data_IF_947162128571
#
_entry.id   IF_947162128571
#
_cell.length_a   1.000
_cell.length_b   1.000
_cell.length_c   1.000
_cell.angle_alpha   90.00
_cell.angle_beta   90.00
_cell.angle_gamma   90.00
#
_symmetry.space_group_name_H-M   'P 1'
#
loop_
_entity.id
_entity.type
_entity.pdbx_description
1 polymer ?
#
# COMPACT_ATOMS: atom_id res chain seq x y z
N UNK A 1 -5.28 29.68 -13.49
CA UNK A 1 -5.34 29.93 -11.46
C UNK A 1 -3.75 30.55 -11.17
N UNK A 2 -4.34 31.12 -9.91
CA UNK A 2 -2.66 31.28 -8.94
C UNK A 2 -2.02 30.52 -8.56
N UNK A 3 -1.16 29.89 -8.86
CA UNK A 3 0.25 29.30 -8.06
C UNK A 3 0.68 30.03 -6.78
N UNK A 4 0.17 29.43 -5.58
CA UNK A 4 0.62 29.65 -4.56
C UNK A 4 1.71 28.80 -3.87
N UNK A 5 2.51 30.06 -2.90
CA UNK A 5 3.55 29.33 -2.22
C UNK A 5 3.83 30.24 -0.87
N UNK A 6 3.67 29.20 0.57
CA UNK A 6 3.33 29.70 1.35
C UNK A 6 1.88 30.97 1.79
N UNK A 7 0.71 30.18 0.68
CA UNK A 7 -0.21 30.74 0.90
C UNK A 7 -0.77 31.97 -0.41
N UNK A 8 0.40 32.48 -0.25
CA UNK A 8 0.96 34.00 -1.22
C UNK A 8 0.94 33.73 -2.79
N UNK A 9 0.01 34.60 -3.29
CA UNK A 9 0.67 34.57 -5.19
C UNK A 9 1.66 34.66 -5.38
N UNK A 10 2.39 33.67 -6.37
CA UNK A 10 3.05 33.41 -6.64
C UNK A 10 3.25 33.93 -8.71
N UNK A 11 3.20 32.79 -9.35
CA UNK A 11 3.24 32.77 -11.09
C UNK A 11 1.88 32.19 -10.98
N UNK A 12 1.33 32.53 -12.18
CA UNK A 12 0.05 32.08 -13.00
C UNK A 12 0.45 30.37 -13.22
N UNK A 13 -0.96 29.59 -12.75
CA UNK A 13 -0.66 28.12 -13.65
C UNK A 13 -1.87 28.11 -14.09
N UNK A 14 -2.27 26.49 -14.54
CA UNK A 14 -3.36 25.30 -14.73
C UNK A 14 -3.87 24.77 -13.41
N UNK A 15 -5.23 24.81 -13.23
CA UNK A 15 -5.53 23.77 -12.48
C UNK A 15 -5.69 22.34 -13.22
N UNK A 16 -5.24 22.31 -14.45
CA UNK A 16 -4.71 20.66 -15.28
C UNK A 16 -3.34 20.41 -14.66
N UNK A 17 -2.45 21.25 -14.62
CA UNK A 17 -1.01 21.11 -14.21
C UNK A 17 -0.99 20.35 -12.16
N UNK A 18 -2.17 21.16 -11.81
CA UNK A 18 -2.06 20.50 -10.33
C UNK A 18 -2.77 19.43 -10.23
N UNK A 19 -4.11 18.94 -10.86
CA UNK A 19 -4.10 17.50 -11.00
C UNK A 19 -3.51 17.17 -11.61
N UNK A 20 -2.37 16.88 -12.44
CA UNK A 20 -1.55 16.08 -13.03
C UNK A 20 -0.84 15.79 -12.19
N UNK A 21 -0.44 16.66 -11.40
CA UNK A 21 0.39 16.49 -10.04
C UNK A 21 -0.17 15.46 -9.01
N UNK A 22 -1.26 15.27 -8.83
CA UNK A 22 -1.49 14.51 -8.15
C UNK A 22 -1.91 12.86 -8.84
N UNK A 23 -2.49 12.97 -10.02
CA UNK A 23 -2.09 11.39 -11.04
C UNK A 23 -0.89 11.30 -11.16
N UNK A 24 -0.09 11.44 -11.32
CA UNK A 24 1.56 10.92 -11.36
C UNK A 24 1.88 10.22 -9.22
N UNK A 25 1.23 11.16 -8.57
CA UNK A 25 1.48 10.46 -7.33
C UNK A 25 0.61 9.32 -7.10
N UNK A 26 -0.54 9.11 -7.64
CA UNK A 26 -1.36 7.91 -7.69
C UNK A 26 -0.72 7.06 -8.44
N UNK A 27 0.10 7.67 -9.48
CA UNK A 27 0.78 5.85 -10.07
C UNK A 27 1.66 6.02 -8.86
N UNK A 28 2.25 6.76 -8.52
CA UNK A 28 3.48 6.02 -7.69
C UNK A 28 2.66 5.43 -6.66
N UNK A 29 1.92 5.86 -6.02
CA UNK A 29 0.65 4.45 -5.11
C UNK A 29 -0.02 3.56 -5.49
N UNK A 30 0.23 3.83 -6.41
CA UNK A 30 -0.46 2.23 -6.94
C UNK A 30 0.01 1.04 -7.61
N UNK A 31 1.85 1.50 -7.78
CA UNK A 31 2.54 0.97 -8.07
C UNK A 31 3.42 0.03 -6.35
N UNK A 32 3.58 1.13 -5.57
CA UNK A 32 3.74 0.75 -4.20
C UNK A 32 2.68 -0.51 -3.36
N UNK A 33 1.56 0.21 -3.85
CA UNK A 33 0.07 -1.19 -3.17
C UNK A 33 0.53 -2.22 -3.96
N UNK A 34 0.46 -2.40 -5.29
CA UNK A 34 0.64 -3.88 -6.11
C UNK A 34 2.23 -4.24 -5.50
N UNK A 35 3.22 -3.85 -4.77
CA UNK A 35 4.16 -4.40 -4.25
C UNK A 35 3.45 -4.78 -2.92
N UNK A 36 3.25 -3.82 -1.95
CA UNK A 36 2.93 -4.01 -0.78
C UNK A 36 1.97 -5.37 -0.75
N UNK A 37 0.75 -5.63 -1.84
CA UNK A 37 -0.44 -6.20 -1.53
C UNK A 37 0.49 -8.01 -1.92
N UNK A 38 1.57 -7.83 -3.16
CA UNK A 38 2.17 -8.76 -3.11
C UNK A 38 3.21 -9.36 -1.99
N UNK A 39 3.43 -8.49 -1.13
CA UNK A 39 4.19 -8.31 0.31
C UNK A 39 3.54 -9.31 1.25
N UNK A 40 1.56 -8.92 1.19
CA UNK A 40 1.21 -9.52 2.63
C UNK A 40 0.23 -10.87 1.86
N UNK A 41 0.14 -11.19 0.42
CA UNK A 41 -0.40 -12.48 0.17
C UNK A 41 0.24 -13.86 0.12
N UNK A 42 0.26 -13.87 1.47
CA UNK A 42 1.11 -15.37 1.86
C UNK A 42 0.07 -15.83 2.57
N UNK A 43 0.55 -17.35 2.73
CA UNK A 43 -0.17 -18.11 3.83
C UNK A 43 0.93 -18.80 4.69
N UNK A 44 0.06 -19.56 5.62
CA UNK A 44 1.22 -20.47 6.35
C UNK A 44 0.35 -21.94 7.03
N UNK A 45 0.65 -22.50 6.92
CA UNK A 45 0.35 -24.11 7.37
C UNK A 45 1.68 -25.04 7.68
N UNK A 46 2.87 -24.41 8.72
CA UNK A 46 3.81 -24.97 8.76
C UNK A 46 3.38 -25.95 10.23
N UNK A 47 2.57 -25.79 10.99
CA UNK A 47 2.47 -26.32 12.60
C UNK A 47 2.99 -25.42 13.65
N UNK A 48 3.55 -25.84 14.34
CA UNK A 48 3.75 -25.37 15.83
C UNK A 48 4.61 -24.37 15.99
N UNK A 49 5.81 -24.76 15.12
CA UNK A 49 6.19 -23.48 15.13
C UNK A 49 7.18 -23.79 13.94
N UNK A 50 6.74 -23.77 12.96
CA UNK A 50 7.14 -23.86 11.20
C UNK A 50 7.82 -25.01 10.77
N UNK A 51 8.21 -25.92 11.18
CA UNK A 51 9.28 -27.00 11.10
C UNK A 51 8.16 -28.29 10.23
N UNK A 52 7.19 -28.25 10.07
CA UNK A 52 6.28 -29.07 9.58
C UNK A 52 6.52 -30.77 9.50
N UNK A 53 7.09 -30.74 11.23
CA UNK A 53 6.95 -31.85 11.69
C UNK A 53 5.74 -32.95 11.98
N UNK A 54 4.40 -32.07 12.23
CA UNK A 54 3.36 -33.26 11.94
C UNK A 54 2.39 -32.88 10.85
N UNK A 55 3.01 -32.24 9.74
CA UNK A 55 1.73 -31.48 8.73
C UNK A 55 2.74 -31.86 7.35
N UNK A 56 2.26 -32.28 6.55
CA UNK A 56 3.52 -32.21 4.93
C UNK A 56 3.22 -30.90 4.24
N UNK A 57 4.18 -30.20 4.12
CA UNK A 57 4.31 -28.80 3.10
C UNK A 57 3.39 -29.19 2.00
N UNK A 58 2.62 -30.36 1.26
CA UNK A 58 1.70 -30.31 -0.05
C UNK A 58 0.56 -29.75 0.95
N UNK A 59 0.08 -29.56 2.01
CA UNK A 59 -1.42 -29.41 2.57
C UNK A 59 -0.96 -27.54 2.24
N UNK A 60 0.02 -26.71 2.66
CA UNK A 60 0.16 -25.61 2.79
C UNK A 60 0.08 -24.75 1.31
N UNK A 61 1.04 -25.72 -0.02
CA UNK A 61 0.81 -25.44 -1.11
C UNK A 61 -0.34 -25.67 -2.00
N UNK A 62 -1.40 -26.80 -1.26
CA UNK A 62 -2.55 -26.77 -2.09
C UNK A 62 -3.48 -26.07 -1.46
N UNK A 63 -3.56 -25.92 -0.13
CA UNK A 63 -4.46 -24.76 0.27
C UNK A 63 -4.15 -23.23 -0.26
N UNK A 64 -2.88 -22.67 -0.31
CA UNK A 64 -2.61 -21.52 -0.57
C UNK A 64 -3.06 -21.22 -2.30
N UNK A 65 -2.52 -22.58 -3.09
CA UNK A 65 -2.74 -22.11 -4.68
C UNK A 65 -4.83 -22.31 -4.48
N UNK A 66 -5.30 -22.68 -3.85
CA UNK A 66 -7.11 -22.62 -3.76
C UNK A 66 -7.13 -21.40 -3.20
N UNK A 67 -6.94 -21.00 -2.61
CA UNK A 67 -6.70 -19.36 -2.05
C UNK A 67 -6.30 -18.46 -2.64
N UNK A 68 -5.50 -18.93 -4.06
CA UNK A 68 -4.57 -17.63 -4.62
C UNK A 68 -3.78 -16.96 -4.14
N UNK A 69 -2.91 -17.37 -2.67
CA UNK A 69 -2.16 -16.81 -2.48
C UNK A 69 -0.40 -17.67 -2.54
N UNK A 70 0.14 -16.94 -1.79
CA UNK A 70 1.68 -17.53 -1.84
C UNK A 70 1.83 -18.66 -0.87
N UNK A 71 2.66 -19.83 -0.64
CA UNK A 71 2.83 -20.51 0.63
C UNK A 71 4.46 -19.58 1.06
N UNK A 72 4.46 -19.38 2.32
CA UNK A 72 5.19 -18.82 3.16
C UNK A 72 6.94 -19.27 2.88
N UNK A 73 8.04 -19.02 2.04
CA UNK A 73 9.06 -19.79 1.75
C UNK A 73 9.72 -20.44 3.65
N UNK A 74 9.51 -19.69 4.65
CA UNK A 74 9.92 -19.95 5.97
C UNK A 74 8.79 -19.31 6.58
N UNK A 75 8.49 -19.72 8.11
CA UNK A 75 7.17 -19.72 8.96
C UNK A 75 7.96 -20.07 10.17
N UNK A 76 7.26 -19.20 11.21
CA UNK A 76 7.49 -20.26 12.52
C UNK A 76 5.85 -20.15 13.14
N UNK A 77 5.37 -20.30 14.20
CA UNK A 77 4.13 -20.20 14.89
C UNK A 77 3.06 -19.69 13.68
N UNK A 78 3.54 -18.65 13.29
CA UNK A 78 3.17 -17.47 12.42
C UNK A 78 3.62 -16.93 11.55
N UNK A 79 2.88 -15.77 10.23
CA UNK A 79 3.53 -15.29 9.46
C UNK A 79 4.24 -14.21 9.97
N UNK A 80 5.68 -13.66 9.44
CA UNK A 80 6.83 -12.53 9.87
C UNK A 80 5.73 -11.13 9.83
N UNK A 81 5.67 -10.17 10.48
CA UNK A 81 4.75 -9.07 10.71
C UNK A 81 5.63 -8.14 10.06
N UNK A 82 6.65 -7.97 9.34
CA UNK A 82 7.75 -6.78 8.61
C UNK A 82 6.23 -6.65 7.38
N UNK A 83 5.55 -8.00 6.49
CA UNK A 83 4.56 -7.71 5.67
C UNK A 83 3.58 -6.84 5.91
N UNK A 84 2.95 -7.06 7.43
CA UNK A 84 1.87 -6.29 7.78
C UNK A 84 2.13 -4.76 7.97
N UNK A 85 3.51 -4.56 8.43
CA UNK A 85 3.94 -3.33 8.65
C UNK A 85 4.21 -2.52 7.65
N UNK A 86 4.70 -3.07 6.68
CA UNK A 86 4.80 -2.59 4.73
C UNK A 86 3.63 -2.60 4.46
N UNK A 87 3.09 -3.29 4.56
CA UNK A 87 1.23 -2.78 4.22
C UNK A 87 0.71 -1.83 4.77
N UNK A 88 0.44 -1.87 5.89
CA UNK A 88 -0.09 -0.84 7.16
C UNK A 88 0.36 0.83 6.56
N UNK A 89 2.47 0.78 6.06
CA UNK A 89 3.07 1.94 6.08
C UNK A 89 2.27 2.61 4.49
N UNK A 90 2.26 1.50 3.78
CA UNK A 90 1.56 1.35 2.27
C UNK A 90 0.13 2.30 2.14
N UNK A 91 -0.39 1.64 2.98
CA UNK A 91 -2.00 2.61 2.61
C UNK A 91 -1.68 3.58 3.86
N UNK A 92 -1.37 3.86 4.71
CA UNK A 92 -0.77 4.91 5.32
C UNK A 92 -0.68 6.52 4.21
N UNK A 93 0.91 5.57 3.76
CA UNK A 93 0.86 6.78 2.65
C UNK A 93 0.06 7.28 1.84
N UNK A 94 -0.70 6.21 1.25
CA UNK A 94 -1.68 6.15 -0.03
C UNK A 94 -3.18 7.46 0.64
N UNK A 95 -3.59 7.12 2.26
CA UNK A 95 -4.41 7.96 2.94
C UNK A 95 -3.83 9.57 2.84
N UNK A 96 -2.56 9.84 3.00
CA UNK A 96 -1.51 11.38 3.79
C UNK A 96 -1.73 11.63 1.81
N UNK A 97 -1.72 10.67 0.86
CA UNK A 97 -1.81 11.56 -0.09
C UNK A 97 -2.89 12.34 -1.14
N UNK A 98 -4.19 11.38 -0.44
CA UNK A 98 -5.55 11.91 -0.11
C UNK A 98 -5.96 13.17 0.85
N UNK A 99 -5.29 12.86 1.83
CA UNK A 99 -5.35 14.13 3.08
C UNK A 99 -4.72 15.51 2.08
N UNK A 100 -4.13 15.38 1.41
CA UNK A 100 -3.00 16.33 0.62
C UNK A 100 -4.16 16.98 -0.29
N UNK A 101 -4.71 15.92 -0.88
CA UNK A 101 -5.48 16.94 -2.01
C UNK A 101 -6.77 17.30 -1.00
N UNK A 102 -7.23 16.66 0.13
CA UNK A 102 -8.42 17.10 0.63
C UNK A 102 -7.97 18.75 1.17
N UNK A 103 -6.89 18.71 1.72
CA UNK A 103 -6.52 20.15 2.30
C UNK A 103 -6.27 21.16 0.96
N UNK A 104 -5.70 21.08 -0.25
CA UNK A 104 -6.37 21.93 -1.21
C UNK A 104 -7.67 21.69 -1.80
N UNK A 105 -8.23 21.16 -1.90
CA UNK A 105 -9.95 21.42 -2.11
C UNK A 105 -10.55 22.24 -1.06
N UNK A 106 -9.71 21.76 0.43
CA UNK A 106 -11.00 22.99 1.21
C UNK A 106 -10.13 24.53 1.26
N UNK A 107 -8.82 23.97 0.49
CA UNK A 107 -8.05 25.71 0.67
C UNK A 107 -8.71 26.37 -0.68
N UNK A 108 -9.24 25.68 -1.58
CA UNK A 108 -9.61 26.54 -3.16
C UNK A 108 -11.55 27.11 -2.53
N UNK A 109 -12.11 25.83 -1.97
CA UNK A 109 -13.69 26.49 -1.78
C UNK A 109 -13.81 27.39 -0.49
N UNK A 110 -12.68 28.08 0.27
CA UNK A 110 -12.39 29.00 1.12
C UNK A 110 -12.87 30.62 -0.39
N UNK A 111 -13.70 31.13 -0.25
CA UNK A 111 -14.18 31.61 -1.28
C UNK A 111 -14.59 31.17 -2.78
#
# INVERSE_FOLDING_TARGET
MMGRTHGVHAEPTTFGLKLALWYEEMKRNLERFKQAKAGIEYGKISGAVGTYANIDPFVEQYVCEKLGIKAAPISTQTLQRDRHADYMATLALVATSIEKFAVEIRGLQKE
#
